data_IF_019650653922
#
_entry.id   IF_019650653922
#
_cell.length_a   1.000
_cell.length_b   1.000
_cell.length_c   1.000
_cell.angle_alpha   90.00
_cell.angle_beta   90.00
_cell.angle_gamma   90.00
#
_symmetry.space_group_name_H-M   'P 1'
#
loop_
_entity.id
_entity.type
_entity.pdbx_description
1 polymer ?
#
# COMPACT_ATOMS: atom_id res chain seq x y z
N UNK A 1 16.03 -13.30 18.19
CA UNK A 1 16.01 -11.73 17.83
C UNK A 1 14.67 -10.79 18.47
N UNK A 2 14.93 -9.71 19.07
CA UNK A 2 13.70 -8.56 19.15
C UNK A 2 13.80 -8.32 17.76
N UNK A 3 12.52 -8.00 17.37
CA UNK A 3 11.94 -7.67 16.23
C UNK A 3 12.19 -5.93 16.15
N UNK A 4 12.52 -5.40 15.18
CA UNK A 4 12.62 -4.09 15.40
C UNK A 4 11.71 -3.33 14.66
N UNK A 5 11.11 -2.53 14.73
CA UNK A 5 10.22 -1.19 14.33
C UNK A 5 10.57 -1.11 12.97
N UNK A 6 11.88 -0.94 12.31
CA UNK A 6 11.89 -0.75 10.88
C UNK A 6 11.78 -2.07 10.23
N UNK A 7 11.78 -3.65 10.35
CA UNK A 7 11.19 -4.89 10.18
C UNK A 7 9.70 -4.74 9.85
N UNK A 8 8.75 -4.47 10.88
CA UNK A 8 7.41 -3.64 10.75
C UNK A 8 7.07 -2.49 9.70
N UNK A 9 7.60 -1.55 9.42
CA UNK A 9 7.67 -1.02 8.43
C UNK A 9 7.93 -1.34 7.22
N UNK A 10 8.76 -2.05 6.85
CA UNK A 10 9.01 -2.60 5.46
C UNK A 10 7.95 -3.45 5.08
N UNK A 11 7.10 -4.30 6.46
CA UNK A 11 6.19 -5.31 6.01
C UNK A 11 4.98 -4.61 5.71
N UNK A 12 4.68 -2.90 6.19
CA UNK A 12 3.31 -2.27 5.92
C UNK A 12 3.83 -1.54 4.49
N UNK A 13 5.14 -1.12 4.48
CA UNK A 13 5.36 -0.52 3.18
C UNK A 13 5.49 -1.64 1.71
N UNK A 14 5.21 -3.06 2.08
CA UNK A 14 5.37 -3.47 1.27
C UNK A 14 3.51 -3.68 0.53
N UNK A 15 2.61 -3.50 1.32
CA UNK A 15 1.34 -3.06 1.12
C UNK A 15 1.22 -1.60 0.71
N UNK A 16 1.73 -0.40 1.43
CA UNK A 16 0.93 0.62 1.39
C UNK A 16 2.73 1.49 1.09
N UNK A 17 3.23 1.22 -0.48
CA UNK A 17 4.45 2.47 0.04
C UNK A 17 4.34 3.67 0.06
N UNK A 18 5.23 4.70 0.93
CA UNK A 18 4.96 5.93 1.02
C UNK A 18 4.91 6.49 -0.19
N UNK A 19 5.57 6.24 -1.47
CA UNK A 19 5.27 7.06 -2.42
C UNK A 19 3.77 7.24 -3.05
N UNK A 20 3.08 6.62 -2.43
CA UNK A 20 1.76 6.64 -3.03
C UNK A 20 0.82 7.52 -2.77
N UNK A 21 1.19 8.11 -1.35
CA UNK A 21 0.46 8.92 -0.18
C UNK A 21 0.12 10.30 -1.16
N UNK A 22 -0.70 10.80 -1.09
CA UNK A 22 -1.23 12.29 -1.84
C UNK A 22 0.29 12.74 -0.96
N UNK A 23 0.40 14.03 -2.04
CA UNK A 23 1.31 15.26 -1.97
C UNK A 23 1.31 16.55 -0.75
N UNK A 24 0.28 16.13 0.02
CA UNK A 24 0.02 16.88 1.04
C UNK A 24 -0.41 16.22 2.14
N UNK A 25 -0.27 14.75 2.06
CA UNK A 25 -0.56 13.92 3.55
C UNK A 25 0.56 13.75 4.27
N UNK A 26 0.67 13.52 5.27
CA UNK A 26 2.11 12.47 6.42
C UNK A 26 1.82 11.07 7.12
N UNK A 27 2.24 10.65 6.11
CA UNK A 27 2.76 8.83 6.62
C UNK A 27 3.98 8.43 7.21
N UNK A 28 3.86 7.16 7.50
CA UNK A 28 5.03 6.65 8.12
C UNK A 28 4.97 7.02 9.85
N UNK A 29 6.57 6.44 10.30
CA UNK A 29 6.55 6.56 11.62
C UNK A 29 6.59 8.54 12.29
N UNK A 30 5.77 8.69 13.02
CA UNK A 30 5.29 9.53 13.45
C UNK A 30 5.80 9.85 14.97
N UNK A 31 5.51 8.55 15.92
CA UNK A 31 6.65 8.67 17.39
C UNK A 31 7.27 7.52 17.06
N UNK A 32 8.62 7.87 17.66
CA UNK A 32 9.71 6.71 17.90
C UNK A 32 10.99 6.60 17.01
N UNK A 33 11.09 5.43 17.26
CA UNK A 33 12.61 5.20 16.05
C UNK A 33 12.45 4.00 15.81
N UNK A 34 13.44 3.66 13.87
CA UNK A 34 12.80 2.33 13.39
C UNK A 34 13.84 1.37 14.64
N UNK A 35 14.92 1.76 15.12
CA UNK A 35 16.19 1.34 15.96
C UNK A 35 15.09 0.47 17.70
N UNK A 36 14.03 0.41 17.63
CA UNK A 36 13.22 0.19 19.27
C UNK A 36 12.38 -0.96 18.62
N UNK A 37 12.62 -2.14 19.51
CA UNK A 37 12.25 -3.41 19.54
C UNK A 37 10.29 -3.59 20.10
N UNK A 38 10.10 -4.37 18.68
CA UNK A 38 8.25 -4.54 19.03
C UNK A 38 8.31 -6.14 19.33
N UNK A 39 7.01 -6.14 20.60
CA UNK A 39 7.11 -7.29 20.88
C UNK A 39 5.28 -7.28 20.73
N UNK A 40 4.57 -6.34 20.90
CA UNK A 40 3.30 -6.38 20.53
C UNK A 40 3.08 -4.72 19.78
N UNK A 41 2.01 -5.01 18.29
CA UNK A 41 2.06 -4.06 18.04
C UNK A 41 0.24 -4.22 18.09
N UNK A 42 -0.38 -2.77 18.11
CA UNK A 42 -2.03 -2.87 17.68
C UNK A 42 -2.23 -1.75 16.45
N UNK A 43 -3.51 -2.29 15.87
CA UNK A 43 -4.30 -1.52 14.45
C UNK A 43 -4.90 -0.86 15.17
N UNK A 44 -5.52 0.11 14.62
CA UNK A 44 -6.39 1.50 14.90
C UNK A 44 -7.11 2.12 13.74
N UNK A 45 -8.02 2.46 13.89
CA UNK A 45 -8.28 4.07 12.60
C UNK A 45 -7.85 5.14 13.23
N UNK A 46 -8.07 5.77 14.22
CA UNK A 46 -7.55 7.13 14.74
C UNK A 46 -6.78 6.53 16.19
N UNK A 47 -5.53 7.44 16.56
CA UNK A 47 -5.18 7.18 17.89
C UNK A 47 -5.54 8.40 18.43
N UNK A 48 -6.60 8.09 19.60
CA UNK A 48 -7.17 8.82 20.77
C UNK A 48 -6.95 8.37 22.06
N UNK A 49 -7.60 9.02 23.12
CA UNK A 49 -7.65 8.85 24.47
C UNK A 49 -7.49 7.16 24.73
N UNK A 50 -8.82 6.99 24.10
CA UNK A 50 -9.25 5.40 24.35
C UNK A 50 -8.26 4.82 23.84
N UNK A 51 -8.08 4.40 22.81
CA UNK A 51 -6.88 3.57 22.30
C UNK A 51 -5.46 3.41 22.73
N UNK A 52 -5.21 4.94 22.83
CA UNK A 52 -4.05 4.91 24.08
C UNK A 52 -4.19 4.13 25.35
N UNK A 53 -5.53 4.35 26.22
CA UNK A 53 -5.77 3.79 27.23
C UNK A 53 -5.29 1.63 26.71
N UNK A 54 -6.00 1.27 25.76
CA UNK A 54 -6.36 0.08 25.53
C UNK A 54 -4.90 0.25 25.24
N UNK A 55 -3.60 0.61 24.76
CA UNK A 55 -2.48 0.33 24.28
C UNK A 55 -1.50 0.19 25.51
N UNK A 56 -2.09 0.71 26.57
CA UNK A 56 -0.92 0.85 27.82
C UNK A 56 -2.08 -0.09 28.89
N UNK A 57 -2.99 -0.66 28.60
CA UNK A 57 -3.44 -2.35 29.10
C UNK A 57 -2.83 -2.98 28.66
N UNK A 58 -2.95 -3.46 27.70
CA UNK A 58 -2.09 -4.57 26.70
C UNK A 58 -1.00 -4.30 26.66
N UNK A 59 -0.20 -3.61 26.91
CA UNK A 59 1.55 -3.71 26.81
C UNK A 59 1.94 -3.50 25.10
N UNK A 60 1.49 -2.48 24.18
CA UNK A 60 1.39 -2.24 23.32
C UNK A 60 3.10 -1.27 23.06
N UNK A 61 3.82 -2.28 22.12
CA UNK A 61 4.91 -1.40 21.82
C UNK A 61 5.03 0.22 20.71
N UNK A 62 4.17 -1.08 19.57
CA UNK A 62 3.68 0.10 18.36
C UNK A 62 2.32 0.23 18.14
N UNK A 63 1.73 1.26 17.92
CA UNK A 63 0.40 1.34 17.64
C UNK A 63 0.90 1.31 15.58
N UNK A 64 -0.24 1.08 14.81
CA UNK A 64 -0.26 1.23 13.18
C UNK A 64 -1.80 1.99 13.19
N UNK A 65 -1.70 3.02 12.96
CA UNK A 65 -3.20 3.65 12.66
C UNK A 65 -3.23 4.29 10.93
N UNK A 66 -4.63 4.14 10.47
CA UNK A 66 -4.81 4.56 9.26
C UNK A 66 -4.80 6.28 9.43
N UNK A 67 -5.36 6.91 10.40
CA UNK A 67 -5.29 8.25 10.56
C UNK A 67 -3.84 8.60 11.39
N UNK A 68 -3.22 10.01 10.52
CA UNK A 68 -2.45 10.44 11.43
C UNK A 68 -2.78 11.00 12.26
N UNK A 69 -1.87 10.54 13.66
CA UNK A 69 -1.82 11.32 14.87
C UNK A 69 -1.19 12.79 14.78
N UNK A 70 -0.35 12.82 13.85
CA UNK A 70 0.30 14.59 12.97
C UNK A 70 -0.30 14.77 11.77
N UNK A 71 -1.63 15.18 11.72
CA UNK A 71 -1.95 15.88 10.36
C UNK A 71 -1.04 16.96 9.84
N UNK A 72 -1.03 17.83 10.22
CA UNK A 72 -0.24 18.87 10.13
C UNK A 72 1.08 19.19 10.98
N UNK A 73 2.65 19.71 10.56
CA UNK A 73 3.53 20.40 11.23
C UNK A 73 2.73 21.11 12.74
N UNK A 74 3.78 20.32 13.69
CA UNK A 74 3.17 20.73 15.09
C UNK A 74 4.13 22.43 15.26
N UNK A 75 3.62 23.45 15.78
CA UNK A 75 4.37 24.21 16.37
C UNK A 75 4.53 24.87 17.34
N UNK A 76 3.70 23.90 18.26
CA UNK A 76 3.96 24.31 19.71
C UNK A 76 3.42 22.49 20.17
N UNK A 77 4.04 21.97 21.45
CA UNK A 77 3.67 20.82 21.87
C UNK A 77 3.50 21.19 23.25
N UNK A 78 2.09 21.70 23.52
CA UNK A 78 1.63 22.29 25.18
C UNK A 78 0.77 20.81 25.48
N UNK A 79 1.35 20.20 26.55
CA UNK A 79 0.61 19.29 27.44
C UNK A 79 -0.39 19.54 28.20
N UNK A 80 -1.36 20.89 28.38
CA UNK A 80 -2.36 21.13 28.54
C UNK A 80 -3.48 21.28 27.83
N UNK A 81 -3.33 21.03 26.69
CA UNK A 81 -4.09 20.61 25.47
C UNK A 81 -3.89 18.89 25.18
N UNK A 82 -5.54 18.97 24.53
CA UNK A 82 -5.45 17.53 24.24
C UNK A 82 -4.29 16.44 23.68
N UNK A 83 -4.14 17.28 22.41
CA UNK A 83 -3.29 16.32 21.69
C UNK A 83 -1.66 16.77 22.28
N UNK A 84 -1.45 17.21 23.23
CA UNK A 84 -0.17 17.24 23.07
C UNK A 84 0.21 16.16 24.67
N UNK A 85 -0.89 16.45 25.24
CA UNK A 85 -1.10 15.33 26.98
C UNK A 85 -1.22 14.39 25.70
N UNK A 86 -1.77 13.77 24.83
CA UNK A 86 -1.85 12.75 23.93
C UNK A 86 -0.44 11.90 23.71
N UNK A 87 -0.13 12.95 23.02
CA UNK A 87 1.59 12.38 22.59
C UNK A 87 2.56 12.37 24.01
N UNK A 88 2.36 13.46 24.42
CA UNK A 88 3.50 13.03 26.07
C UNK A 88 3.24 11.66 26.19
N UNK A 89 2.00 11.31 26.90
CA UNK A 89 2.07 9.81 27.43
C UNK A 89 2.46 8.88 25.80
N UNK A 90 2.25 9.23 24.99
CA UNK A 90 3.10 8.15 23.87
C UNK A 90 4.30 8.11 23.69
N UNK A 91 5.09 9.08 23.77
CA UNK A 91 6.69 9.24 24.08
C UNK A 91 6.65 9.09 25.56
N UNK A 92 6.59 9.62 26.68
CA UNK A 92 7.23 9.19 27.31
C UNK A 92 7.33 7.42 28.04
N UNK A 93 5.99 6.99 27.03
CA UNK A 93 5.86 5.19 27.63
C UNK A 93 6.79 4.69 26.57
N UNK A 94 7.49 5.40 25.45
CA UNK A 94 7.86 4.42 24.30
C UNK A 94 7.06 3.93 23.43
N UNK A 95 5.68 4.29 23.55
CA UNK A 95 4.98 3.53 22.64
C UNK A 95 4.87 4.69 21.11
N UNK A 96 5.78 3.70 20.15
CA UNK A 96 5.86 4.20 18.88
C UNK A 96 4.27 4.18 18.11
N UNK A 97 4.30 5.13 17.29
CA UNK A 97 3.28 4.76 16.25
C UNK A 97 3.44 5.74 14.95
N UNK A 98 3.22 4.38 13.95
CA UNK A 98 3.06 4.64 12.51
C UNK A 98 1.78 4.91 11.76
N UNK A 99 1.56 5.89 10.62
CA UNK A 99 0.51 5.78 10.38
C UNK A 99 0.29 5.62 8.66
N UNK A 100 -0.73 4.94 8.14
CA UNK A 100 -0.92 4.34 6.79
C UNK A 100 -2.26 5.05 6.26
N UNK A 101 -1.89 6.27 5.60
CA UNK A 101 -3.39 7.33 5.46
C UNK A 101 -3.72 6.60 3.58
N UNK A 102 -3.55 7.72 3.04
CA UNK A 102 -3.67 7.54 1.57
C UNK A 102 -2.98 6.97 0.43
N UNK A 103 -2.13 6.66 1.26
CA UNK A 103 -0.79 5.56 0.56
C UNK A 103 -1.64 3.73 1.03
N UNK A 104 -2.27 4.12 1.70
CA UNK A 104 -3.23 2.83 2.07
C UNK A 104 -4.89 2.64 1.45
N UNK A 105 -5.19 3.93 1.13
CA UNK A 105 -6.28 3.53 0.44
C UNK A 105 -5.87 3.77 -1.14
N UNK A 106 -5.17 4.36 -1.71
CA UNK A 106 -4.24 3.79 -3.07
C UNK A 106 -3.77 2.71 -3.83
N UNK A 107 -3.31 2.10 -2.32
CA UNK A 107 -2.99 0.70 -2.77
C UNK A 107 -3.69 -0.20 -2.92
N UNK A 108 -3.15 -1.19 -4.41
CA UNK A 108 -4.34 -2.11 -4.77
C UNK A 108 -4.92 -3.11 -4.33
N UNK A 109 -4.34 -3.31 -2.75
CA UNK A 109 -4.99 -4.60 -1.49
C UNK A 109 -4.78 -3.60 -0.46
N UNK A 110 -5.64 -2.01 -0.43
CA UNK A 110 -5.54 -1.46 0.48
C UNK A 110 -7.11 -1.31 0.85
N UNK A 111 -7.51 -0.13 1.71
CA UNK A 111 -8.92 -0.06 2.41
C UNK A 111 -10.25 -0.15 0.88
N UNK A 112 -10.15 0.59 -0.26
CA UNK A 112 -10.81 0.66 -1.07
C UNK A 112 -11.20 -1.19 -1.64
N UNK A 113 -10.15 -1.85 -2.02
CA UNK A 113 -9.82 -3.12 -2.06
C UNK A 113 -11.08 -3.72 -1.52
N UNK A 114 -10.57 -3.99 0.08
CA UNK A 114 -11.15 -4.62 0.77
C UNK A 114 -12.53 -4.50 1.13
N UNK A 115 -13.20 -3.16 0.82
CA UNK A 115 -14.35 -2.60 0.43
C UNK A 115 -15.01 -3.25 -0.52
N UNK A 116 -14.58 -2.93 -1.56
CA UNK A 116 -14.69 -3.99 -2.79
C UNK A 116 -15.06 -5.66 -2.68
N UNK A 117 -14.39 -6.28 -1.74
CA UNK A 117 -14.79 -7.55 -1.39
C UNK A 117 -15.61 -7.84 -0.49
N UNK A 118 -15.81 -6.82 0.27
CA UNK A 118 -16.80 -7.37 1.40
C UNK A 118 -17.69 -7.19 0.93
N UNK A 119 -18.22 -6.12 -0.44
CA UNK A 119 -19.07 -5.97 -0.72
C UNK A 119 -19.52 -7.08 -2.50
N UNK A 120 -18.39 -8.06 -2.12
CA UNK A 120 -18.39 -8.91 -3.16
C UNK A 120 -18.55 -8.84 -4.72
N UNK A 121 -17.53 -7.26 -4.67
CA UNK A 121 -17.62 -6.95 -5.92
C UNK A 121 -16.53 -7.47 -7.12
N UNK A 122 -17.29 -7.85 -8.72
CA UNK A 122 -16.34 -8.63 -9.49
C UNK A 122 -15.52 -7.56 -9.78
N UNK A 123 -14.62 -7.79 -11.18
CA UNK A 123 -13.61 -6.66 -12.31
C UNK A 123 -13.58 -5.72 -11.61
N UNK A 124 -12.89 -5.56 -10.48
CA UNK A 124 -12.42 -4.24 -9.72
C UNK A 124 -11.36 -3.69 -10.50
N UNK A 125 -11.24 -2.58 -10.60
CA UNK A 125 -10.60 -1.20 -11.21
C UNK A 125 -10.15 -0.26 -10.36
N UNK A 126 -9.45 0.47 -10.24
CA UNK A 126 -9.55 1.87 -9.69
C UNK A 126 -10.10 2.77 -10.87
N UNK A 127 -10.82 3.70 -9.70
CA UNK A 127 -11.78 4.64 -10.37
C UNK A 127 -10.96 5.94 -10.78
N UNK A 128 -10.20 6.26 -10.39
CA UNK A 128 -9.24 8.00 -10.04
C UNK A 128 -8.17 7.07 -10.55
N UNK A 129 -6.92 7.34 -12.02
CA UNK A 129 -5.95 6.92 -12.19
C UNK A 129 -4.85 7.72 -11.88
N UNK A 130 -4.13 8.37 -10.80
CA UNK A 130 -4.16 8.65 -10.41
C UNK A 130 -2.01 8.14 -11.04
N UNK A 131 -1.52 7.60 -11.10
CA UNK A 131 -0.41 7.10 -11.83
C UNK A 131 -0.03 5.65 -12.08
N UNK A 132 0.64 5.00 -12.47
CA UNK A 132 1.23 3.55 -12.89
C UNK A 132 2.37 3.34 -12.29
N UNK A 133 2.56 1.80 -11.16
CA UNK A 133 4.15 1.69 -11.43
C UNK A 133 4.94 1.59 -12.32
N UNK A 134 5.94 2.54 -11.74
CA UNK A 134 6.99 2.58 -12.90
C UNK A 134 7.72 1.09 -13.02
N UNK A 135 8.04 0.87 -14.36
CA UNK A 135 9.15 -0.39 -14.36
C UNK A 135 10.22 -0.29 -15.34
N UNK A 136 10.86 -0.70 -14.86
CA UNK A 136 12.31 -0.80 -15.81
C UNK A 136 12.84 -2.18 -16.20
N UNK A 137 13.34 -2.04 -17.53
CA UNK A 137 14.60 -2.87 -17.85
C UNK A 137 15.22 -2.72 -16.86
N UNK A 138 15.70 -4.29 -16.68
CA UNK A 138 17.32 -4.32 -15.53
C UNK A 138 18.00 -5.18 -16.89
N UNK A 139 19.11 -4.96 -17.36
CA UNK A 139 20.09 -5.66 -18.50
C UNK A 139 20.85 -5.74 -17.57
N UNK A 140 22.11 -7.37 -17.01
CA UNK A 140 23.20 -7.66 -16.94
C UNK A 140 23.85 -8.31 -17.68
N UNK A 141 25.65 -8.38 -18.13
CA UNK A 141 26.28 -9.39 -18.64
C UNK A 141 26.94 -10.20 -17.45
N UNK A 142 26.59 -11.48 -18.02
CA UNK A 142 26.38 -12.26 -17.03
C UNK A 142 28.30 -14.02 -17.58
N UNK A 143 29.11 -14.44 -16.75
CA UNK A 143 29.52 -15.63 -17.85
C UNK A 143 28.85 -16.42 -17.98
N UNK A 144 28.93 -17.27 -18.49
CA UNK A 144 27.87 -18.15 -19.22
C UNK A 144 27.60 -19.50 -18.17
N UNK A 145 29.11 -19.67 -17.26
CA UNK A 145 29.06 -20.65 -16.23
C UNK A 145 28.24 -19.95 -15.16
N UNK A 146 27.92 -18.83 -14.75
CA UNK A 146 27.38 -18.27 -13.92
C UNK A 146 25.60 -17.53 -14.20
N UNK A 147 25.56 -18.13 -15.15
CA UNK A 147 23.45 -17.57 -15.64
C UNK A 147 22.75 -17.75 -14.62
N UNK A 148 22.96 -18.93 -14.43
CA UNK A 148 21.70 -19.82 -13.52
C UNK A 148 21.34 -19.13 -11.91
N UNK A 149 22.29 -19.25 -11.67
CA UNK A 149 22.50 -18.49 -10.38
C UNK A 149 21.82 -17.06 -10.23
N UNK A 150 22.73 -16.23 -11.12
CA UNK A 150 21.44 -14.87 -11.71
C UNK A 150 20.48 -14.78 -11.64
N UNK A 151 19.85 -15.41 -12.58
CA UNK A 151 18.49 -16.01 -13.35
C UNK A 151 17.48 -16.32 -11.94
N UNK A 152 18.05 -17.07 -10.39
CA UNK A 152 17.88 -17.72 -9.52
C UNK A 152 17.59 -16.77 -9.07
N UNK A 153 18.49 -15.81 -8.49
CA UNK A 153 18.49 -14.22 -7.30
C UNK A 153 17.31 -13.70 -8.02
N UNK A 154 17.55 -13.05 -9.40
CA UNK A 154 16.48 -12.53 -9.87
C UNK A 154 15.11 -12.58 -9.49
N UNK A 155 14.95 -13.97 -9.83
CA UNK A 155 13.54 -14.15 -9.58
C UNK A 155 12.87 -14.70 -8.28
N UNK A 156 13.86 -14.87 -7.47
CA UNK A 156 13.72 -14.52 -5.90
C UNK A 156 13.26 -13.44 -5.70
N UNK A 157 13.61 -12.06 -6.21
CA UNK A 157 13.53 -10.94 -5.86
C UNK A 157 12.50 -9.96 -6.76
N UNK A 158 11.44 -11.43 -7.40
CA UNK A 158 10.29 -11.01 -8.01
C UNK A 158 11.18 -10.15 -9.60
N UNK A 159 11.99 -9.87 -9.81
CA UNK A 159 11.90 -9.44 -11.09
C UNK A 159 11.77 -10.15 -12.17
N UNK A 160 11.20 -9.95 -13.42
CA UNK A 160 10.10 -10.88 -13.95
C UNK A 160 9.43 -11.24 -13.89
N UNK A 161 8.25 -10.56 -12.97
CA UNK A 161 7.01 -11.32 -12.88
C UNK A 161 5.85 -10.44 -13.45
N UNK A 162 5.08 -10.67 -13.93
CA UNK A 162 4.54 -10.29 -15.15
C UNK A 162 2.96 -10.92 -15.40
N UNK A 163 2.11 -10.61 -14.90
CA UNK A 163 0.95 -11.34 -14.78
C UNK A 163 0.35 -12.29 -14.22
N UNK A 164 0.49 -13.52 -14.92
CA UNK A 164 0.68 -14.86 -14.08
C UNK A 164 1.72 -15.56 -13.90
N UNK A 165 3.18 -15.28 -15.03
CA UNK A 165 3.89 -15.77 -15.22
C UNK A 165 5.24 -15.02 -14.16
N UNK A 166 6.22 -15.99 -13.51
CA UNK A 166 7.51 -15.52 -12.58
C UNK A 166 8.42 -15.80 -13.45
N UNK A 167 9.91 -15.44 -13.15
CA UNK A 167 11.11 -15.76 -13.63
C UNK A 167 11.48 -15.58 -15.15
N UNK A 168 10.39 -14.40 -15.72
CA UNK A 168 10.26 -14.08 -17.29
C UNK A 168 11.88 -13.49 -17.31
N UNK A 169 12.96 -13.97 -18.08
CA UNK A 169 13.94 -13.31 -18.66
C UNK A 169 14.45 -13.46 -20.26
N UNK A 170 15.04 -12.54 -20.83
CA UNK A 170 15.58 -13.18 -21.92
C UNK A 170 16.94 -13.24 -22.17
N UNK A 171 17.76 -13.89 -22.87
CA UNK A 171 19.10 -13.97 -22.72
C UNK A 171 19.58 -14.16 -24.32
N UNK A 172 20.62 -13.37 -24.21
CA UNK A 172 21.98 -13.45 -25.72
C UNK A 172 22.92 -13.21 -25.10
N UNK A 173 23.80 -14.52 -26.18
CA UNK A 173 24.99 -14.72 -25.90
C UNK A 173 25.71 -13.02 -26.68
N UNK A 174 26.92 -13.00 -26.31
CA UNK A 174 27.70 -12.15 -26.62
C UNK A 174 29.23 -12.33 -26.57
N UNK A 175 30.04 -10.92 -27.24
CA UNK A 175 31.26 -10.90 -26.87
C UNK A 175 31.43 -9.72 -26.02
N UNK A 176 32.17 -9.70 -24.75
CA UNK A 176 32.66 -8.39 -23.79
C UNK A 176 34.37 -8.24 -23.74
N UNK A 177 34.20 -6.50 -23.99
CA UNK A 177 35.28 -6.32 -24.02
C UNK A 177 35.91 -5.60 -22.76
N UNK A 178 37.51 -6.02 -22.25
CA UNK A 178 37.73 -4.92 -21.09
C UNK A 178 39.18 -4.92 -20.90
N UNK A 179 39.50 -4.00 -20.49
CA UNK A 179 41.12 -3.70 -20.14
C UNK A 179 41.57 -3.98 -18.72
N UNK A 180 41.73 -4.81 -18.00
CA UNK A 180 41.91 -4.61 -16.32
C UNK A 180 43.05 -3.06 -15.97
N UNK A 181 42.77 -2.46 -15.28
CA UNK A 181 43.74 -1.38 -15.21
C UNK A 181 44.57 -1.40 -13.90
N UNK A 182 45.39 -0.72 -13.52
CA UNK A 182 46.28 -0.69 -12.48
C UNK A 182 44.94 -0.90 -11.21
N UNK A 183 45.51 -1.45 -10.13
CA UNK A 183 44.78 -2.00 -9.27
C UNK A 183 43.27 -2.70 -9.02
N UNK A 184 43.33 -3.36 -10.40
CA UNK A 184 42.51 -4.29 -10.54
C UNK A 184 42.26 -5.67 -10.21
N UNK A 185 41.36 -6.72 -9.70
CA UNK A 185 40.97 -8.06 -9.28
C UNK A 185 40.18 -8.50 -10.44
N UNK A 186 40.56 -8.85 -11.62
CA UNK A 186 39.85 -9.63 -12.63
C UNK A 186 38.96 -10.94 -12.35
N UNK A 187 37.78 -11.36 -12.73
CA UNK A 187 37.66 -12.55 -12.27
C UNK A 187 38.14 -13.70 -13.63
N UNK A 188 38.04 -12.54 -14.84
CA UNK A 188 39.09 -13.24 -16.07
C UNK A 188 39.91 -12.43 -16.49
N UNK A 189 40.80 -12.68 -17.00
CA UNK A 189 42.20 -11.93 -18.02
C UNK A 189 43.30 -11.43 -17.04
N UNK A 190 43.87 -10.61 -17.55
CA UNK A 190 45.62 -10.08 -17.24
C UNK A 190 45.55 -8.66 -17.01
N UNK A 191 46.02 -7.88 -16.09
CA UNK A 191 46.46 -6.44 -16.33
C UNK A 191 46.89 -5.95 -17.84
N UNK A 192 46.51 -4.80 -17.98
CA UNK A 192 46.87 -4.28 -19.06
C UNK A 192 46.90 -4.75 -20.63
N UNK A 193 46.44 -5.85 -20.98
CA UNK A 193 45.72 -6.17 -22.02
C UNK A 193 44.12 -6.20 -22.24
N UNK A 194 43.65 -6.05 -23.30
CA UNK A 194 42.44 -6.20 -23.68
C UNK A 194 42.01 -7.73 -24.20
N UNK A 195 41.02 -7.94 -23.13
CA UNK A 195 40.15 -9.52 -22.86
C UNK A 195 38.77 -9.13 -23.36
N UNK A 196 38.79 -10.59 -24.81
CA UNK A 196 37.51 -10.74 -25.06
C UNK A 196 37.29 -12.01 -24.23
N UNK A 197 35.45 -11.46 -23.57
CA UNK A 197 34.82 -13.16 -22.87
C UNK A 197 33.68 -13.06 -23.67
N UNK A 198 33.37 -14.26 -23.99
CA UNK A 198 31.67 -15.04 -24.42
C UNK A 198 30.97 -14.51 -22.77
N UNK A 199 29.96 -13.81 -22.82
CA UNK A 199 29.08 -13.43 -22.09
C UNK A 199 27.50 -13.70 -22.57
N UNK A 200 26.82 -13.41 -21.35
CA UNK A 200 25.31 -13.29 -22.02
C UNK A 200 24.69 -12.11 -21.21
N UNK A 201 24.30 -11.73 -22.24
CA UNK A 201 23.31 -10.49 -21.71
C UNK A 201 22.20 -10.76 -21.40
N UNK A 202 21.93 -10.64 -20.37
CA UNK A 202 20.42 -11.14 -19.42
C UNK A 202 19.71 -10.04 -19.10
N UNK A 203 18.57 -10.30 -19.40
CA UNK A 203 17.59 -8.84 -19.72
C UNK A 203 16.17 -9.69 -18.46
N UNK A 204 15.92 -8.53 -17.55
CA UNK A 204 14.57 -8.76 -17.30
C UNK A 204 13.21 -7.20 -16.82
N UNK A 205 12.25 -7.66 -16.48
CA UNK A 205 11.80 -6.68 -15.82
C UNK A 205 11.80 -6.24 -14.49
N UNK A 206 11.55 -5.06 -13.98
CA UNK A 206 11.50 -4.84 -12.40
C UNK A 206 10.64 -3.44 -12.18
N UNK A 207 9.91 -3.87 -10.75
CA UNK A 207 9.08 -2.63 -10.49
C UNK A 207 10.30 -1.77 -9.90
N UNK A 208 9.93 -0.28 -9.94
CA UNK A 208 10.51 0.42 -9.40
C UNK A 208 11.02 0.26 -7.95
N UNK A 209 9.98 -0.16 -7.15
CA UNK A 209 9.79 -0.58 -5.60
C UNK A 209 10.83 -1.28 -5.46
N UNK A 210 11.15 -3.01 -6.45
CA UNK A 210 12.32 -3.80 -6.34
C UNK A 210 13.31 -3.50 -6.78
N UNK A 211 13.59 -2.19 -7.33
CA UNK A 211 14.77 -2.24 -8.24
C UNK A 211 15.99 -1.92 -7.35
N UNK A 212 16.25 -1.30 -6.12
CA UNK A 212 17.60 -1.12 -5.58
C UNK A 212 17.64 -2.45 -4.51
N UNK A 213 16.21 -3.40 -3.97
CA UNK A 213 16.48 -3.92 -3.48
C UNK A 213 17.24 -5.37 -4.67
N UNK A 214 16.82 -5.64 -5.41
CA UNK A 214 17.04 -6.57 -6.80
C UNK A 214 18.96 -6.47 -6.90
N UNK A 215 18.89 -4.97 -6.93
CA UNK A 215 20.33 -5.31 -7.81
C UNK A 215 21.42 -5.38 -6.71
N UNK A 216 20.75 -4.94 -5.35
CA UNK A 216 22.03 -5.52 -4.66
C UNK A 216 22.00 -6.70 -4.30
N UNK A 217 21.08 -7.74 -4.82
CA UNK A 217 21.29 -8.86 -4.37
C UNK A 217 21.47 -9.72 -5.49
N UNK A 218 21.58 -9.46 -6.46
CA UNK A 218 22.40 -9.92 -7.81
C UNK A 218 23.57 -9.37 -7.72
N UNK A 219 24.11 -8.45 -7.44
CA UNK A 219 25.55 -7.85 -7.22
C UNK A 219 26.03 -9.18 -6.58
N UNK A 220 25.57 -9.57 -5.05
CA UNK A 220 26.06 -10.19 -4.58
C UNK A 220 27.03 -11.56 -4.52
N UNK A 221 25.98 -12.00 -6.11
CA UNK A 221 25.59 -13.53 -6.68
C UNK A 221 26.78 -13.47 -7.56
N UNK A 222 27.03 -12.25 -8.49
CA UNK A 222 27.67 -12.01 -9.71
C UNK A 222 28.78 -12.48 -9.38
N UNK A 223 29.83 -13.10 -10.16
CA UNK A 223 31.25 -13.24 -9.82
C UNK A 223 32.41 -12.58 -10.49
N UNK A 224 31.67 -11.54 -10.76
CA UNK A 224 32.53 -10.21 -10.75
C UNK A 224 32.62 -9.50 -9.77
N UNK A 225 33.77 -8.85 -9.64
CA UNK A 225 33.56 -7.64 -8.78
C UNK A 225 33.15 -6.03 -8.92
N UNK A 226 33.72 -5.73 -10.59
CA UNK A 226 32.78 -4.97 -10.41
C UNK A 226 31.50 -5.04 -11.66
N UNK A 227 30.24 -5.22 -11.45
CA UNK A 227 29.62 -5.51 -12.47
C UNK A 227 28.92 -4.23 -13.66
N UNK A 228 28.63 -4.66 -14.99
CA UNK A 228 28.34 -4.15 -15.79
C UNK A 228 26.90 -4.51 -15.67
N UNK A 229 25.99 -3.40 -15.40
CA UNK A 229 24.56 -3.62 -15.87
C UNK A 229 24.27 -2.27 -15.82
N UNK A 230 22.98 -2.11 -16.95
CA UNK A 230 21.98 -1.47 -17.10
C UNK A 230 20.56 -1.18 -16.82
N UNK A 231 20.02 0.42 -16.26
CA UNK A 231 18.36 0.50 -16.19
C UNK A 231 18.23 1.18 -17.33
N UNK A 232 17.05 0.64 -18.05
CA UNK A 232 16.22 0.70 -18.56
C UNK A 232 15.30 1.69 -18.77
N UNK A 233 14.31 2.81 -18.23
CA UNK A 233 13.16 3.19 -17.75
C UNK A 233 12.07 2.84 -19.28
N UNK A 234 10.91 2.41 -18.86
CA UNK A 234 9.83 1.83 -19.94
C UNK A 234 8.50 2.35 -19.34
N UNK A 235 7.84 2.44 -21.11
CA UNK A 235 6.83 3.38 -20.78
C UNK A 235 5.85 2.40 -20.61
N UNK A 236 5.81 1.10 -20.50
CA UNK A 236 5.53 -0.07 -19.77
C UNK A 236 5.00 0.46 -18.46
N UNK A 237 3.14 -0.07 -18.65
CA UNK A 237 2.71 0.23 -17.21
C UNK A 237 2.79 -0.55 -16.28
N UNK A 238 3.25 -0.62 -15.02
CA UNK A 238 2.67 -1.62 -14.00
C UNK A 238 1.36 -1.64 -13.72
N UNK A 239 1.30 -1.81 -12.48
CA UNK A 239 -0.13 -1.97 -11.58
C UNK A 239 -0.83 -0.05 -11.52
N UNK A 240 -2.19 -0.36 -11.45
CA UNK A 240 -3.18 0.75 -11.92
C UNK A 240 -2.69 1.60 -10.49
N UNK A 241 -2.47 2.44 -9.51
CA UNK A 241 -2.32 3.15 -8.84
C UNK A 241 -3.43 4.36 -8.89
N UNK A 242 -4.59 4.86 -8.15
CA UNK A 242 -5.36 5.74 -7.64
C UNK A 242 -6.49 5.63 -6.56
N UNK A 243 -6.98 6.73 -6.26
CA UNK A 243 -8.79 6.77 -5.23
C UNK A 243 -9.40 6.00 -5.76
N UNK A 244 -10.16 5.23 -5.13
CA UNK A 244 -11.32 5.16 -5.14
C UNK A 244 -11.62 3.39 -6.21
N UNK A 245 -12.74 2.77 -6.09
CA UNK A 245 -12.36 1.45 -7.05
C UNK A 245 -13.87 1.68 -7.10
N UNK A 246 -14.13 0.86 -9.07
CA UNK A 246 -15.26 0.62 -9.12
C UNK A 246 -15.43 -1.19 -9.56
N UNK A 247 -16.34 -1.46 -9.20
CA UNK A 247 -17.02 -3.37 -9.38
C UNK A 247 -17.91 -3.38 -9.74
N UNK A 248 -18.09 -4.65 -10.09
CA UNK A 248 -19.26 -5.23 -11.05
C UNK A 248 -19.99 -6.58 -9.78
N UNK A 249 -21.20 -6.49 -8.82
CA UNK A 249 -22.11 -7.39 -8.63
C UNK A 249 -22.59 -8.35 -9.34
N UNK A 250 -22.04 -9.29 -9.18
CA UNK A 250 -22.05 -10.98 -9.64
C UNK A 250 -23.66 -11.06 -10.39
N UNK A 251 -24.42 -10.73 -9.48
CA UNK A 251 -26.53 -10.15 -9.93
C UNK A 251 -26.51 -8.93 -9.73
N UNK A 252 -27.46 -8.80 -10.73
CA UNK A 252 -27.93 -7.17 -10.58
C UNK A 252 -28.90 -7.48 -9.60
N UNK A 253 -29.36 -6.44 -8.62
CA UNK A 253 -30.08 -6.66 -7.41
C UNK A 253 -31.17 -5.22 -7.30
N UNK A 254 -32.09 -5.19 -6.73
CA UNK A 254 -33.25 -4.09 -6.57
C UNK A 254 -32.20 -3.02 -5.63
N UNK A 255 -32.53 -1.94 -6.20
CA UNK A 255 -31.77 -0.47 -5.51
C UNK A 255 -32.02 -0.30 -3.88
N UNK A 256 -32.95 -0.84 -3.54
CA UNK A 256 -33.66 -1.28 -2.34
C UNK A 256 -32.79 -2.33 -1.17
N UNK A 257 -32.71 -3.67 -1.31
CA UNK A 257 -32.23 -4.45 -1.45
C UNK A 257 -30.46 -4.04 -1.04
N UNK A 258 -29.67 -3.16 -2.55
CA UNK A 258 -28.23 -3.07 -2.05
C UNK A 258 -28.19 -1.70 -0.60
N UNK A 259 -29.27 -0.95 -0.44
CA UNK A 259 -29.45 -0.04 0.39
C UNK A 259 -29.06 -0.99 1.81
N UNK A 260 -30.09 -1.91 2.10
CA UNK A 260 -30.27 -3.03 3.32
C UNK A 260 -28.65 -3.72 3.04
N UNK A 261 -28.33 -4.22 2.16
CA UNK A 261 -27.02 -4.55 1.74
C UNK A 261 -25.87 -3.79 2.74
N UNK A 262 -25.77 -2.39 2.30
CA UNK A 262 -25.04 -1.80 2.99
C UNK A 262 -24.85 -1.56 4.35
N UNK A 263 -26.39 -1.43 4.63
CA UNK A 263 -26.25 -1.55 6.08
C UNK A 263 -26.12 -2.53 7.01
N UNK A 264 -26.16 -4.10 6.36
CA UNK A 264 -26.03 -4.87 7.02
C UNK A 264 -24.21 -5.11 7.10
N UNK A 265 -23.56 -4.56 5.93
CA UNK A 265 -22.22 -5.34 5.62
C UNK A 265 -21.14 -4.19 6.01
N UNK A 266 -22.06 -3.01 6.60
CA UNK A 266 -21.25 -1.47 7.49
C UNK A 266 -21.76 -1.25 8.66
N UNK A 267 -22.41 -2.04 9.07
CA UNK A 267 -22.85 -2.51 10.84
C UNK A 267 -23.43 -0.71 10.90
N UNK A 268 -24.13 -0.48 9.78
CA UNK A 268 -24.84 0.98 9.86
C UNK A 268 -26.26 1.31 9.68
N UNK A 269 -26.98 1.57 10.98
CA UNK A 269 -28.60 1.48 10.77
C UNK A 269 -29.40 2.49 10.01
N UNK A 270 -28.86 4.04 9.66
CA UNK A 270 -28.79 4.85 8.59
C UNK A 270 -28.08 5.05 7.59
N UNK A 271 -28.77 5.54 6.62
CA UNK A 271 -27.52 6.11 5.05
C UNK A 271 -28.10 7.52 5.00
N UNK A 272 -27.72 8.12 4.81
CA UNK A 272 -27.36 9.06 3.49
C UNK A 272 -26.95 8.75 2.36
N UNK A 273 -27.92 9.89 1.60
CA UNK A 273 -27.95 9.62 0.11
C UNK A 273 -28.69 10.73 -0.74
N UNK A 274 -28.10 10.94 -1.87
CA UNK A 274 -28.90 11.95 -2.48
C UNK A 274 -28.47 11.12 -4.45
N UNK A 275 -29.56 12.42 -5.39
CA UNK A 275 -29.53 11.86 -6.82
C UNK A 275 -30.57 10.84 -6.74
N UNK A 276 -30.93 10.41 -7.92
CA UNK A 276 -32.04 9.24 -8.52
C UNK A 276 -31.62 7.98 -8.00
N UNK A 277 -32.85 7.27 -6.88
CA UNK A 277 -32.45 5.72 -6.83
C UNK A 277 -32.92 5.14 -8.22
N UNK A 278 -32.14 4.62 -8.97
CA UNK A 278 -32.21 3.59 -9.90
C UNK A 278 -32.93 2.39 -9.39
N UNK A 279 -33.93 1.70 -10.51
CA UNK A 279 -34.54 0.69 -10.10
C UNK A 279 -33.68 -0.85 -9.80
N UNK A 280 -32.54 -0.90 -10.20
CA UNK A 280 -31.60 -1.61 -10.01
C UNK A 280 -30.01 -1.31 -9.79
N UNK A 281 -29.29 -1.69 -9.65
CA UNK A 281 -27.69 -1.85 -8.89
C UNK A 281 -26.95 -3.01 -9.17
N UNK A 282 -25.80 -2.79 -10.60
CA UNK A 282 -25.24 -3.60 -10.88
C UNK A 282 -23.16 -3.39 -10.55
N UNK A 283 -23.42 -2.17 -11.36
CA UNK A 283 -21.63 -1.04 -10.65
C UNK A 283 -21.86 -0.55 -10.06
N UNK A 284 -21.38 -0.43 -8.86
CA UNK A 284 -20.77 -0.11 -7.85
C UNK A 284 -19.33 0.56 -7.78
N UNK A 285 -19.04 1.81 -6.99
CA UNK A 285 -18.64 3.07 -7.25
C UNK A 285 -18.08 2.92 -5.59
N UNK A 286 -17.03 2.61 -5.05
CA UNK A 286 -16.48 3.19 -3.70
C UNK A 286 -15.41 3.90 -3.52
N UNK A 287 -15.35 4.86 -2.60
CA UNK A 287 -14.33 5.44 -2.68
C UNK A 287 -14.19 5.54 -0.23
N UNK A 288 -13.52 5.20 0.25
CA UNK A 288 -13.15 5.42 1.79
C UNK A 288 -13.07 6.56 2.39
N UNK A 289 -13.92 6.79 3.15
CA UNK A 289 -13.64 8.05 3.81
C UNK A 289 -13.91 9.45 2.99
N UNK A 290 -13.54 10.46 2.61
CA UNK A 290 -14.41 11.95 2.12
C UNK A 290 -13.91 11.41 0.32
N UNK A 291 -14.70 11.01 -0.22
CA UNK A 291 -14.20 10.76 -1.57
C UNK A 291 -15.53 11.28 -2.54
N UNK A 292 -16.16 12.75 -2.19
CA UNK A 292 -17.11 13.16 -3.34
C UNK A 292 -16.69 13.81 -4.25
N UNK A 293 -15.27 13.93 -4.24
CA UNK A 293 -14.68 14.64 -5.30
C UNK A 293 -14.47 13.96 -6.49
N UNK A 294 -14.97 12.42 -6.08
CA UNK A 294 -14.83 11.53 -7.43
C UNK A 294 -15.87 11.31 -7.92
N UNK A 295 -17.19 12.06 -7.63
CA UNK A 295 -18.44 11.63 -8.24
C UNK A 295 -18.30 11.40 -9.64
N UNK A 296 -18.09 12.88 -10.31
CA UNK A 296 -18.01 12.80 -12.04
C UNK A 296 -17.01 11.63 -12.59
N UNK A 297 -15.73 10.82 -11.86
CA UNK A 297 -15.55 9.73 -12.11
C UNK A 297 -16.49 8.95 -12.13
N UNK A 298 -16.88 8.25 -11.06
CA UNK A 298 -17.85 7.09 -10.92
C UNK A 298 -19.19 7.45 -11.82
N UNK A 299 -19.43 8.57 -11.66
CA UNK A 299 -20.68 8.98 -13.24
C UNK A 299 -19.97 8.63 -14.41
N UNK A 300 -19.17 8.88 -15.13
CA UNK A 300 -18.13 8.38 -16.49
C UNK A 300 -17.87 7.13 -16.16
N UNK A 301 -17.45 6.23 -15.48
CA UNK A 301 -17.46 5.20 -15.40
C UNK A 301 -18.60 4.12 -15.18
N UNK A 302 -19.33 4.87 -15.08
CA UNK A 302 -21.03 4.05 -15.29
C UNK A 302 -21.44 3.26 -14.01
N UNK A 303 -21.34 3.88 -12.73
CA UNK A 303 -21.71 3.47 -11.84
C UNK A 303 -23.34 3.78 -11.87
N UNK A 304 -23.57 2.62 -11.09
CA UNK A 304 -25.36 2.66 -10.79
C UNK A 304 -25.26 3.31 -9.23
N UNK A 305 -24.05 3.66 -8.36
CA UNK A 305 -24.33 4.03 -7.15
C UNK A 305 -22.94 4.29 -6.76
N UNK A 306 -22.23 5.10 -6.35
CA UNK A 306 -21.15 5.32 -5.34
C UNK A 306 -21.13 5.36 -3.99
N UNK A 307 -20.41 5.18 -3.36
CA UNK A 307 -20.62 5.17 -1.52
C UNK A 307 -19.23 5.72 -1.11
N UNK A 308 -19.65 6.54 -0.59
CA UNK A 308 -18.12 7.21 0.04
C UNK A 308 -18.51 7.77 1.28
N UNK A 309 -17.96 8.21 2.62
CA UNK A 309 -18.27 9.01 3.85
C UNK A 309 -18.20 10.69 3.46
N UNK A 310 -18.83 11.65 4.08
CA UNK A 310 -18.61 13.02 4.49
C UNK A 310 -18.97 13.57 2.84
N UNK A 311 -20.50 13.38 3.26
CA UNK A 311 -21.52 13.63 1.99
C UNK A 311 -21.57 15.53 2.72
N UNK A 312 -21.73 16.27 2.07
CA UNK A 312 -21.93 17.54 2.55
C UNK A 312 -23.10 18.12 1.64
N UNK A 313 -23.63 19.25 1.65
CA UNK A 313 -25.02 19.87 1.41
C UNK A 313 -24.78 19.59 -0.36
N UNK A 314 -23.58 20.59 -0.65
CA UNK A 314 -23.51 20.71 -2.26
C UNK A 314 -22.92 19.35 -2.91
N UNK A 315 -22.36 18.77 -2.29
CA UNK A 315 -21.91 17.19 -2.85
C UNK A 315 -23.61 16.72 -3.38
N UNK A 316 -24.40 16.78 -2.51
CA UNK A 316 -26.30 16.43 -2.62
C UNK A 316 -26.08 16.69 -3.51
N UNK A 317 -26.43 18.58 -3.84
CA UNK A 317 -26.92 19.22 -4.94
C UNK A 317 -26.02 18.42 -6.52
N UNK A 318 -24.16 18.23 -6.38
CA UNK A 318 -23.76 18.18 -7.32
C UNK A 318 -24.38 16.43 -7.69
N UNK A 319 -24.41 15.49 -6.88
CA UNK A 319 -25.08 14.37 -7.11
C UNK A 319 -26.11 14.32 -8.11
N UNK A 320 -27.69 15.37 -8.00
CA UNK A 320 -28.43 15.25 -8.48
C UNK A 320 -28.69 15.88 -9.73
N UNK A 321 -27.37 16.79 -10.04
CA UNK A 321 -26.77 17.51 -11.72
C UNK A 321 -26.36 16.54 -12.50
N UNK A 322 -25.88 15.60 -11.71
CA UNK A 322 -24.88 14.46 -12.46
C UNK A 322 -25.72 13.16 -13.12
N UNK A 323 -26.86 13.01 -12.42
CA UNK A 323 -27.87 12.01 -12.19
C UNK A 323 -27.15 10.95 -11.71
N UNK A 324 -26.72 10.92 -10.24
CA UNK A 324 -25.48 9.39 -9.83
C UNK A 324 -26.45 9.56 -8.53
N UNK A 325 -26.71 8.25 -8.13
CA UNK A 325 -27.27 7.42 -6.87
C UNK A 325 -25.52 8.02 -6.04
N UNK A 326 -25.36 8.06 -4.63
CA UNK A 326 -24.85 8.34 -3.71
C UNK A 326 -25.35 8.27 -2.56
N UNK A 327 -24.60 7.16 -1.91
CA UNK A 327 -24.77 7.03 -0.41
C UNK A 327 -23.55 7.15 0.27
N UNK A 328 -23.94 7.76 1.25
CA UNK A 328 -23.15 7.93 2.24
C UNK A 328 -23.31 6.98 3.95
N UNK A 329 -22.34 6.00 4.28
CA UNK A 329 -22.60 5.51 5.20
C UNK A 329 -22.07 5.86 6.74
N UNK A 330 -21.13 7.24 6.47
CA UNK A 330 -20.50 7.61 7.56
C UNK A 330 -18.71 7.14 7.10
N UNK A 331 -17.83 8.02 7.54
CA UNK A 331 -16.32 8.52 7.54
C UNK A 331 -15.96 7.11 8.09
N UNK A 332 -16.16 6.81 9.48
CA UNK A 332 -15.82 6.01 10.60
C UNK A 332 -16.87 4.40 9.58
N UNK A 333 -17.43 4.28 9.13
CA UNK A 333 -17.82 3.02 8.69
C UNK A 333 -17.61 2.62 7.44
N UNK A 334 -17.25 3.41 6.04
CA UNK A 334 -15.84 3.32 5.70
C UNK A 334 -14.69 2.34 5.86
N UNK A 335 -13.92 3.50 7.00
CA UNK A 335 -12.80 3.05 7.37
C UNK A 335 -12.41 2.15 8.21
N UNK A 336 -13.62 2.02 9.13
CA UNK A 336 -13.13 0.95 10.23
C UNK A 336 -12.66 -0.28 10.07
N UNK A 337 -12.51 -0.80 8.84
CA UNK A 337 -12.41 -2.25 8.14
C UNK A 337 -10.95 -2.29 8.51
N UNK A 338 -9.84 -0.93 8.42
CA UNK A 338 -8.95 -1.16 7.81
C UNK A 338 -8.40 -1.97 9.31
N UNK A 339 -8.62 -1.70 10.72
CA UNK A 339 -8.57 -2.48 12.32
C UNK A 339 -8.34 -4.04 11.75
N UNK A 340 -9.69 -4.63 10.61
CA UNK A 340 -9.20 -6.12 10.69
C UNK A 340 -8.70 -6.53 9.38
N UNK A 341 -8.44 -5.83 8.42
CA UNK A 341 -8.08 -6.29 7.01
C UNK A 341 -6.25 -6.42 7.43
N UNK A 342 -6.01 -4.49 7.72
CA UNK A 342 -4.60 -4.79 8.27
C UNK A 342 -3.90 -5.25 8.67
N UNK A 343 -4.42 -5.39 10.32
CA UNK A 343 -3.98 -6.43 11.46
C UNK A 343 -4.13 -7.96 10.33
N UNK A 344 -4.78 -8.50 9.97
CA UNK A 344 -4.58 -9.65 9.12
C UNK A 344 -3.49 -9.92 8.44
N UNK A 345 -2.98 -8.95 7.48
CA UNK A 345 -2.01 -8.90 6.64
C UNK A 345 -0.68 -8.70 7.69
N UNK A 346 -0.89 -8.07 8.64
CA UNK A 346 0.44 -8.31 9.55
C UNK A 346 0.90 -8.93 10.13
N UNK A 347 -0.43 -10.20 10.66
CA UNK A 347 -0.39 -10.69 11.07
C UNK A 347 0.14 -12.06 9.89
N UNK A 348 -0.03 -12.02 8.96
CA UNK A 348 0.34 -13.40 8.04
C UNK A 348 1.60 -12.91 7.66
N UNK A 349 2.26 -11.64 7.54
CA UNK A 349 3.54 -11.25 6.85
C UNK A 349 4.03 -11.70 8.13
N UNK A 350 4.04 -11.23 9.04
CA UNK A 350 4.84 -11.24 10.58
C UNK A 350 5.18 -12.78 10.86
N UNK A 351 4.42 -13.98 10.45
CA UNK A 351 4.28 -15.39 10.54
C UNK A 351 5.23 -15.96 9.70
N UNK A 352 4.91 -15.29 8.29
CA UNK A 352 5.46 -15.47 7.16
C UNK A 352 7.45 -15.46 7.35
N UNK A 353 7.30 -14.62 7.47
CA UNK A 353 8.64 -14.06 8.31
C UNK A 353 9.44 -15.14 9.67
N UNK A 354 8.64 -15.79 9.97
CA UNK A 354 9.18 -15.99 11.41
C UNK A 354 8.93 -15.10 12.51
N UNK A 355 8.40 -13.97 12.73
CA UNK A 355 8.91 -12.60 13.59
C UNK A 355 7.95 -12.65 14.68
N UNK A 356 8.76 -12.70 15.63
CA UNK A 356 7.48 -13.12 17.26
C UNK A 356 7.35 -11.69 17.38
N UNK A 357 5.83 -11.36 17.10
CA UNK A 357 5.34 -10.19 17.18
C UNK A 357 3.83 -10.66 17.53
N UNK A 358 3.21 -9.83 18.98
CA UNK A 358 1.69 -10.19 18.93
C UNK A 358 1.08 -8.98 17.81
N UNK A 359 0.02 -8.88 17.11
CA UNK A 359 -0.44 -8.03 16.34
C UNK A 359 -2.53 -7.99 16.99
N UNK A 360 -2.64 -7.16 17.61
CA UNK A 360 -4.07 -6.85 18.16
C UNK A 360 -4.31 -6.04 17.44
N UNK A 361 -5.68 -6.17 17.21
CA UNK A 361 -6.92 -5.35 16.88
C UNK A 361 -7.44 -4.26 18.04
N UNK A 362 -7.63 -2.81 17.84
CA UNK A 362 -7.71 -2.45 18.52
C UNK A 362 -9.77 -2.45 18.71
N UNK A 363 -9.96 -2.44 19.76
CA UNK A 363 -11.55 -2.45 19.70
C UNK A 363 -12.02 -0.84 19.93
N UNK A 364 -11.15 -0.05 20.76
CA UNK A 364 -11.28 1.13 21.08
C UNK A 364 -12.12 2.39 19.93
N UNK A 365 -11.48 2.61 19.26
CA UNK A 365 -12.38 3.54 18.49
C UNK A 365 -13.86 3.18 17.83
N UNK A 366 -14.43 4.01 17.91
CA UNK A 366 -16.20 4.55 17.38
C UNK A 366 -16.11 5.41 17.03
N UNK A 367 -17.18 5.62 16.49
CA UNK A 367 -17.82 6.63 15.41
C UNK A 367 -17.91 7.75 16.82
N UNK A 368 -17.97 8.96 16.21
CA UNK A 368 -17.90 10.26 16.67
C UNK A 368 -18.73 10.95 15.84
N UNK A 369 -19.89 11.02 15.10
CA UNK A 369 -20.83 11.40 14.99
C UNK A 369 -22.14 10.44 15.37
N UNK A 370 -22.85 10.95 16.38
CA UNK A 370 -24.34 10.76 16.76
C UNK A 370 -25.43 10.45 15.89
N UNK A 371 -26.31 9.44 15.33
CA UNK A 371 -27.64 10.00 15.18
C UNK A 371 -28.30 9.73 15.78
N UNK A 372 -29.45 10.94 16.41
CA UNK A 372 -30.60 11.53 17.26
C UNK A 372 -31.81 11.15 16.44
#
# INVERSE_FOLDING_TARGET
MSVKCQQIISIIEELAPKYLAESWDNVGLMIGSPSMNVQKLMVCLDVDQNVLDEAIEKGVDLIISHHPIIFSPIKNLRWDNYKGKLMKELITREIGVYSAHTNLDISSQGINYWLAKKFNLNKIEVLDKLNYEKLYKFVIFVPKSNIEEVKAELGKQEAGWIGNYSHCSFSTTGTGNFKPLENTNPFIGTPYNVEEVEEVRLETIIKESNLSKTIKAVLKVHPYEEVAYDIYPLENKGQVQGLGIIGILENEIEAKEFIELVKHKLHVVNLRGSGNLPEKIKKVAICSGAGASLMNKAKFAGADVFITGDLKYHDGQTANEIDLFIIDPGHYATEIIVRQYLSKYLYEKIQSQKLKVDVIKSEANRDYINLY
#
